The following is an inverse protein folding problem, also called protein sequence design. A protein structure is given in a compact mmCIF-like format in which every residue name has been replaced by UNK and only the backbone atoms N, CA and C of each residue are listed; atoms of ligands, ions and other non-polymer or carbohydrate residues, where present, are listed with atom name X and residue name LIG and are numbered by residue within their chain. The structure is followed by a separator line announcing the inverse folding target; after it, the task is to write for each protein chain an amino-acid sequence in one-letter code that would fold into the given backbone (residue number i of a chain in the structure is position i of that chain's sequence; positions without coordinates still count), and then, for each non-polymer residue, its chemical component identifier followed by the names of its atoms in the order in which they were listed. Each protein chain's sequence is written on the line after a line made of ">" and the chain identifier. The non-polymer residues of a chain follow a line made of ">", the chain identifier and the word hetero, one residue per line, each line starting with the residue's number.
data_IF_567218784338
#
_entry.id   IF_567218784338
#
_cell.length_a   1.000
_cell.length_b   1.000
_cell.length_c   1.000
_cell.angle_alpha   90.00
_cell.angle_beta   90.00
_cell.angle_gamma   90.00
#
_symmetry.space_group_name_H-M   'P 1'
#
loop_
_entity.id
_entity.type
_entity.pdbx_description
1 polymer ?
#
# COMPACT_ATOMS: atom_id res chain seq x y z
N UNK A 1 6.28 2.98 14.44
CA UNK A 1 6.61 1.70 14.73
C UNK A 1 4.80 1.03 14.36
N UNK A 2 4.88 -0.27 14.27
CA UNK A 2 3.68 -1.12 13.96
C UNK A 2 2.46 -1.10 15.71
N UNK A 3 1.37 -0.97 15.16
CA UNK A 3 0.64 -1.23 16.34
C UNK A 3 0.20 -1.97 17.12
N UNK A 4 -0.37 -2.88 18.15
CA UNK A 4 -0.97 -4.10 18.15
C UNK A 4 -2.35 -4.49 17.72
N UNK A 5 -1.70 -5.53 17.09
CA UNK A 5 -3.38 -6.20 15.99
C UNK A 5 -3.42 -4.63 15.21
N UNK A 6 -2.11 -4.23 14.36
CA UNK A 6 -2.91 -3.70 13.36
C UNK A 6 -3.24 -3.88 12.19
N UNK A 7 -3.63 -3.47 10.79
CA UNK A 7 -4.23 -3.68 9.56
C UNK A 7 -2.76 -3.99 9.51
N UNK A 8 -2.57 -5.13 8.84
CA UNK A 8 -1.93 -5.46 7.29
C UNK A 8 -2.14 -6.43 6.14
N UNK A 9 -1.37 -5.60 5.21
CA UNK A 9 -1.39 -6.25 3.76
C UNK A 9 -0.62 -6.37 3.06
N UNK A 10 -0.26 -7.31 2.24
CA UNK A 10 1.54 -7.68 1.59
C UNK A 10 0.59 -7.62 0.30
N UNK A 11 1.33 -7.73 -1.17
CA UNK A 11 1.63 -8.01 -2.29
C UNK A 11 2.79 -8.54 -2.69
N UNK A 12 2.96 -9.46 -3.85
CA UNK A 12 3.98 -9.03 -4.16
C UNK A 12 4.63 -9.36 -6.17
N UNK A 13 5.08 -8.99 -6.70
CA UNK A 13 5.40 -8.75 -7.37
C UNK A 13 6.53 -9.15 -8.58
N UNK A 14 6.74 -8.82 -9.59
CA UNK A 14 8.37 -8.97 -10.36
C UNK A 14 9.23 -8.14 -10.71
N UNK A 15 9.73 -7.26 -9.95
CA UNK A 15 10.34 -5.78 -10.51
C UNK A 15 11.06 -5.70 -11.90
N UNK A 16 11.77 -6.87 -12.18
CA UNK A 16 12.69 -7.26 -13.43
C UNK A 16 11.98 -8.57 -13.82
N UNK A 17 11.85 -8.92 -15.04
CA UNK A 17 11.96 -10.07 -15.61
C UNK A 17 12.72 -11.30 -14.78
N UNK A 18 12.91 -12.36 -14.40
CA UNK A 18 13.90 -13.17 -13.91
C UNK A 18 14.49 -12.64 -12.52
N UNK A 19 14.79 -11.72 -12.07
CA UNK A 19 14.74 -11.43 -10.63
C UNK A 19 14.27 -11.67 -9.71
N UNK A 20 14.83 -11.92 -8.20
CA UNK A 20 14.05 -12.35 -7.22
C UNK A 20 12.38 -11.48 -6.90
N UNK A 21 11.69 -12.52 -6.36
CA UNK A 21 9.78 -11.55 -6.30
C UNK A 21 9.77 -10.56 -5.41
N UNK A 22 9.64 -9.41 -5.53
CA UNK A 22 9.54 -8.01 -5.34
C UNK A 22 8.20 -7.99 -4.02
N UNK A 23 8.58 -7.98 -2.70
CA UNK A 23 6.79 -8.05 -2.14
C UNK A 23 6.97 -6.75 -0.83
N UNK A 24 6.10 -6.21 -1.18
CA UNK A 24 5.44 -4.80 -0.59
C UNK A 24 4.43 -5.49 0.63
N UNK A 25 4.56 -4.43 1.78
CA UNK A 25 3.75 -4.87 3.23
C UNK A 25 3.15 -3.81 3.60
N UNK A 26 2.21 -3.15 4.06
CA UNK A 26 1.02 -2.24 4.02
C UNK A 26 0.93 -2.06 5.26
N UNK A 27 0.87 -1.72 6.51
CA UNK A 27 0.71 -1.64 7.96
C UNK A 27 0.33 -0.50 8.84
N UNK A 28 -0.30 -0.14 9.91
CA UNK A 28 -0.89 0.87 10.55
C UNK A 28 -0.32 1.08 11.42
N UNK A 29 -0.37 2.45 11.92
CA UNK A 29 0.79 3.03 12.99
C UNK A 29 0.27 3.39 14.41
N UNK A 30 0.57 3.72 15.20
CA UNK A 30 -0.14 4.73 16.82
C UNK A 30 -0.31 5.51 16.30
N UNK A 31 0.51 6.68 15.14
CA UNK A 31 -0.20 7.88 14.89
C UNK A 31 -1.15 8.04 13.54
N UNK A 32 -2.18 6.99 13.39
CA UNK A 32 -2.92 6.27 12.36
C UNK A 32 -2.57 6.88 11.02
N UNK A 33 -1.60 6.53 10.73
CA UNK A 33 -0.63 6.21 9.29
C UNK A 33 -0.69 4.40 8.69
N UNK A 34 -1.03 4.70 7.48
CA UNK A 34 -0.80 3.54 6.60
C UNK A 34 0.64 3.85 5.81
N UNK A 35 1.96 3.00 7.00
CA UNK A 35 3.46 2.91 6.11
C UNK A 35 3.16 1.19 5.29
N UNK A 36 4.69 1.53 4.40
CA UNK A 36 5.45 0.31 3.55
C UNK A 36 6.34 -0.06 3.98
N UNK A 37 6.51 -1.28 4.16
CA UNK A 37 7.91 -1.62 3.80
C UNK A 37 8.16 -2.69 2.87
N UNK A 38 8.98 -2.75 1.76
CA UNK A 38 9.76 -3.26 1.08
C UNK A 38 10.89 -4.67 1.17
N UNK A 39 11.07 -5.43 0.43
CA UNK A 39 12.09 -6.31 -0.19
C UNK A 39 12.09 -6.30 -1.88
N UNK A 40 13.43 -6.66 -2.19
CA UNK A 40 13.74 -7.04 -3.19
C UNK A 40 14.09 -8.66 -3.13
N UNK A 41 13.61 -9.71 -3.34
CA UNK A 41 13.83 -11.08 -3.06
C UNK A 41 14.26 -11.45 -1.68
N UNK A 42 13.98 -10.23 -0.64
CA UNK A 42 13.81 -10.78 0.11
C UNK A 42 15.09 -10.68 1.72
N UNK A 43 16.21 -10.31 0.51
CA UNK A 43 17.48 -10.30 1.66
C UNK A 43 17.74 -8.79 2.44
N UNK A 44 16.96 -7.80 1.97
CA UNK A 44 16.70 -6.67 3.03
C UNK A 44 15.49 -6.02 2.96
N UNK A 45 15.35 -5.11 4.08
CA UNK A 45 13.89 -5.08 4.09
C UNK A 45 14.09 -3.01 4.31
N UNK A 46 13.30 -2.26 4.18
CA UNK A 46 13.74 -1.07 3.93
C UNK A 46 12.05 -0.43 4.09
N UNK A 47 12.21 0.96 4.41
CA UNK A 47 10.56 1.98 3.57
C UNK A 47 10.34 2.10 2.59
N UNK A 48 9.04 1.76 2.52
CA UNK A 48 8.49 1.97 0.89
C UNK A 48 8.16 3.86 1.10
N UNK A 49 7.67 3.94 -0.67
CA UNK A 49 7.05 5.30 -0.92
C UNK A 49 5.90 5.77 -0.36
N UNK A 50 5.09 4.56 0.39
CA UNK A 50 3.66 5.06 0.46
C UNK A 50 3.82 5.16 2.10
N UNK A 51 3.45 6.44 2.67
CA UNK A 51 3.07 7.01 3.26
C UNK A 51 1.97 7.83 3.39
N UNK A 52 0.94 7.33 3.98
CA UNK A 52 0.10 8.63 3.91
C UNK A 52 -1.01 8.09 5.33
N UNK A 53 -1.71 9.53 6.10
CA UNK A 53 -2.76 9.45 6.93
C UNK A 53 -4.08 8.65 6.80
N UNK A 54 -4.38 8.09 8.18
CA UNK A 54 -5.68 7.29 7.54
C UNK A 54 -6.57 7.36 8.81
N UNK A 55 -7.67 7.14 9.15
CA UNK A 55 -9.05 7.38 10.33
C UNK A 55 -8.12 6.44 11.24
N UNK A 56 -8.94 6.47 12.65
CA UNK A 56 -8.11 5.32 13.10
C UNK A 56 -8.29 3.64 13.12
N UNK A 57 -7.96 2.85 13.22
CA UNK A 57 -8.57 1.46 12.78
C UNK A 57 -9.04 1.56 11.04
N UNK A 58 -9.03 2.38 10.76
CA UNK A 58 -8.58 1.81 8.82
C UNK A 58 -8.28 0.47 8.84
N UNK A 59 -8.90 -0.46 8.02
CA UNK A 59 -7.91 -1.71 7.25
C UNK A 59 -7.27 -1.02 6.22
N UNK A 60 -6.56 -1.69 5.84
CA UNK A 60 -5.90 -1.82 4.41
C UNK A 60 -5.78 -3.18 3.66
N UNK A 61 -5.97 -2.78 2.65
CA UNK A 61 -6.04 -4.43 1.06
C UNK A 61 -5.07 -3.77 0.02
N UNK A 62 -4.08 -4.30 -0.37
CA UNK A 62 -3.10 -4.03 -1.47
C UNK A 62 -3.90 -5.12 -2.78
N UNK A 63 -3.62 -4.87 -4.21
CA UNK A 63 -2.94 -5.37 -4.95
C UNK A 63 -2.69 -5.01 -6.28
N UNK A 64 -1.40 -6.20 -6.32
CA UNK A 64 -0.90 -5.58 -7.95
C UNK A 64 -0.86 -6.68 -8.91
N UNK A 65 -0.35 -5.76 -9.91
CA UNK A 65 -1.11 -6.62 -11.11
C UNK A 65 0.59 -5.83 -12.67
N UNK A 66 1.18 -6.86 -13.57
CA UNK A 66 1.96 -6.61 -14.69
C UNK A 66 3.31 -6.73 -13.74
N UNK A 67 4.77 -6.78 -14.47
CA UNK A 67 5.85 -6.86 -14.08
C UNK A 67 6.61 -6.48 -14.87
N UNK A 68 8.30 -6.37 -14.56
CA UNK A 68 9.22 -5.60 -15.40
C UNK A 68 9.53 -4.49 -15.20
N UNK A 69 8.93 -4.05 -14.58
CA UNK A 69 9.56 -1.73 -14.48
C UNK A 69 7.87 -1.12 -14.83
N UNK A 70 7.08 -2.03 -15.45
CA UNK A 70 5.51 -1.67 -15.44
C UNK A 70 4.30 -2.25 -14.21
N UNK A 71 5.04 -2.77 -13.47
CA UNK A 71 4.26 -3.31 -12.23
C UNK A 71 3.45 -2.06 -11.63
N UNK A 72 2.15 -2.54 -11.33
CA UNK A 72 1.24 -1.56 -10.98
C UNK A 72 0.68 -1.91 -9.37
N UNK A 73 0.63 -1.23 -8.17
CA UNK A 73 -0.29 -1.35 -6.94
C UNK A 73 -1.50 -0.23 -6.57
N UNK A 74 -2.10 -1.28 -6.47
CA UNK A 74 -3.70 -0.31 -5.68
C UNK A 74 -3.50 -0.91 -4.29
N UNK A 75 -4.08 0.30 -3.46
CA UNK A 75 -4.17 0.34 -2.59
C UNK A 75 -5.50 1.08 -1.59
N UNK A 76 -6.51 0.15 -0.97
CA UNK A 76 -7.74 0.87 -0.50
C UNK A 76 -7.19 0.70 1.17
N UNK A 77 -7.75 2.02 1.33
CA UNK A 77 -7.77 2.77 2.93
C UNK A 77 -9.06 3.78 2.89
N UNK A 78 -9.50 3.79 4.36
CA UNK A 78 -10.37 4.93 4.37
C UNK A 78 -9.39 6.30 5.53
N UNK A 79 -8.94 7.45 4.13
CA UNK A 79 -8.19 8.31 4.70
C UNK A 79 -8.85 9.42 5.04
N UNK A 80 -10.22 9.28 5.41
CA UNK A 80 -10.96 10.67 5.84
C UNK A 80 -12.26 11.03 4.70
N UNK A 81 -12.08 10.45 3.23
CA UNK A 81 -12.57 10.97 1.80
C UNK A 81 -14.33 10.56 2.90
N UNK A 82 -14.94 11.80 2.45
CA UNK A 82 -16.53 11.56 2.76
C UNK A 82 -16.71 10.96 4.21
N UNK A 83 -15.70 11.31 5.36
CA UNK A 83 -15.76 11.01 6.62
C UNK A 83 -15.48 9.25 6.32
N UNK A 84 -16.06 8.72 5.84
CA UNK A 84 -15.83 6.91 6.19
C UNK A 84 -15.85 6.69 4.79
N UNK A 85 -15.57 6.71 3.62
CA UNK A 85 -15.66 6.54 2.16
C UNK A 85 -13.59 5.56 2.48
N UNK A 86 -13.98 4.80 1.43
CA UNK A 86 -12.67 4.19 1.32
C UNK A 86 -11.87 4.76 -0.28
N UNK A 87 -10.70 5.16 0.11
CA UNK A 87 -10.27 6.03 -0.79
C UNK A 87 -9.27 4.81 -1.78
N UNK A 88 -8.95 5.03 -2.94
CA UNK A 88 -7.82 4.29 -3.57
C UNK A 88 -6.31 5.06 -3.66
N UNK A 89 -5.11 4.22 -3.73
CA UNK A 89 -4.13 5.07 -3.78
C UNK A 89 -3.20 3.91 -4.68
N UNK A 90 -2.63 4.52 -5.35
CA UNK A 90 -2.07 4.06 -6.97
C UNK A 90 -0.88 4.40 -7.03
N UNK A 91 0.01 3.14 -7.10
CA UNK A 91 1.42 3.58 -7.31
C UNK A 91 1.17 3.23 -9.07
N UNK A 92 1.78 4.54 -9.85
CA UNK A 92 1.25 4.41 -11.17
C UNK A 92 3.01 5.45 -11.28
N UNK A 93 3.64 4.98 -12.56
CA UNK A 93 4.90 5.80 -13.41
C UNK A 93 5.88 6.42 -11.79
N UNK A 94 6.04 5.25 -10.84
CA UNK A 94 7.31 5.71 -10.04
C UNK A 94 6.73 6.42 -9.05
N UNK A 95 5.39 6.74 -8.71
CA UNK A 95 5.13 7.96 -7.74
C UNK A 95 3.74 7.12 -7.48
N UNK A 96 3.42 7.55 -5.94
CA UNK A 96 2.22 6.93 -5.23
C UNK A 96 0.83 8.10 -5.70
N UNK A 97 -0.04 8.01 -6.18
CA UNK A 97 -0.99 9.06 -6.14
C UNK A 97 -2.58 8.93 -6.24
N UNK A 98 -3.15 9.42 -5.59
CA UNK A 98 -4.82 9.62 -5.09
C UNK A 98 -5.50 8.77 -6.87
N UNK A 99 -5.85 7.39 -6.45
CA UNK A 99 -6.74 6.81 -7.38
C UNK A 99 -8.21 7.68 -7.49
N UNK A 100 -9.23 6.83 -7.02
CA UNK A 100 -10.52 7.00 -6.68
C UNK A 100 -10.41 7.74 -4.99
N UNK A 101 -11.32 9.03 -5.25
CA UNK A 101 -11.75 9.43 -3.70
C UNK A 101 -11.93 9.03 -2.67
N UNK A 102 -13.29 8.37 -3.44
CA UNK A 102 -14.17 7.80 -2.38
C UNK A 102 -14.72 6.51 -3.27
N UNK A 103 -14.43 4.94 -3.29
CA UNK A 103 -15.15 4.37 -4.25
C UNK A 103 -16.86 4.06 -3.49
N UNK A 104 -17.59 4.26 -4.67
CA UNK A 104 -19.18 3.81 -4.05
C UNK A 104 -19.48 2.89 -3.23
N UNK A 105 -20.38 3.28 -3.05
CA UNK A 105 -21.47 3.59 -2.85
C UNK A 105 -21.57 5.08 -2.01
N UNK A 106 -20.11 5.53 -1.66
CA UNK A 106 -19.74 6.52 -0.94
C UNK A 106 -20.74 7.87 -0.92
#
# INVERSE_FOLDING_TARGET
>A
MAKPRTPLAATSFLLTPGNPQSVRVYYGTEDNRILEKGTEGGTYWYDGAFEHSAIPDSQVAAVDWGNGGVFNIRLYIQDGAFKNGISEWAWFRRSWRRGILAIPPA
#
